data_IF_597862207076
#
_entry.id   IF_597862207076
#
_cell.length_a   1.000
_cell.length_b   1.000
_cell.length_c   1.000
_cell.angle_alpha   90.00
_cell.angle_beta   90.00
_cell.angle_gamma   90.00
#
_symmetry.space_group_name_H-M   'P 1'
#
loop_
_entity.id
_entity.type
_entity.pdbx_description
1 polymer ?
#
# COMPACT_ATOMS: atom_id res chain seq x y z
N UNK A 1 28.67 -6.40 -15.61
CA UNK A 1 27.26 -6.60 -14.73
C UNK A 1 26.05 -5.79 -15.56
N UNK A 2 25.28 -6.00 -15.47
CA UNK A 2 24.28 -5.00 -16.16
C UNK A 2 23.55 -3.97 -15.07
N UNK A 3 23.90 -2.96 -15.94
CA UNK A 3 23.10 -1.37 -14.93
C UNK A 3 21.80 -2.03 -15.21
N UNK A 4 20.90 -1.99 -14.23
CA UNK A 4 19.27 -2.04 -13.85
C UNK A 4 19.38 -0.45 -13.89
N UNK A 5 18.53 -0.42 -15.24
CA UNK A 5 18.42 1.25 -15.07
C UNK A 5 16.49 1.41 -15.08
N UNK A 6 16.44 1.19 -12.74
CA UNK A 6 14.91 1.79 -13.25
C UNK A 6 14.40 2.63 -14.21
N UNK A 7 13.36 2.29 -14.78
CA UNK A 7 12.78 2.46 -16.45
C UNK A 7 12.10 4.09 -15.66
N UNK A 8 11.78 5.08 -16.13
CA UNK A 8 11.57 6.35 -15.78
C UNK A 8 9.70 6.45 -14.84
N UNK A 9 9.81 7.34 -14.26
CA UNK A 9 8.63 6.73 -13.53
C UNK A 9 6.97 7.38 -14.40
N UNK A 10 7.14 7.58 -15.56
CA UNK A 10 5.62 7.54 -16.89
C UNK A 10 6.00 6.65 -17.78
N UNK A 11 7.26 5.69 -18.09
CA UNK A 11 7.38 4.91 -18.99
C UNK A 11 6.66 3.77 -19.25
N UNK A 12 5.04 3.95 -19.97
CA UNK A 12 4.57 2.34 -20.14
C UNK A 12 5.88 1.04 -20.21
N UNK A 13 5.86 0.46 -19.40
CA UNK A 13 6.28 -0.77 -19.40
C UNK A 13 5.64 -1.64 -20.38
N UNK A 14 5.58 -1.53 -21.54
CA UNK A 14 4.72 -2.79 -22.53
C UNK A 14 5.62 -4.12 -21.92
N UNK A 15 4.60 -4.91 -21.29
CA UNK A 15 5.47 -6.30 -20.41
C UNK A 15 5.58 -6.36 -19.34
N UNK A 16 5.38 -5.50 -18.16
CA UNK A 16 5.48 -5.52 -16.81
C UNK A 16 5.05 -6.72 -16.30
N UNK A 17 6.12 -7.65 -16.19
CA UNK A 17 5.43 -9.07 -15.56
C UNK A 17 5.02 -8.50 -14.13
N UNK A 18 3.56 -9.11 -14.15
CA UNK A 18 3.22 -9.29 -13.00
C UNK A 18 3.14 -10.86 -12.24
N UNK A 19 3.99 -10.60 -10.87
CA UNK A 19 4.14 -11.66 -10.35
C UNK A 19 2.71 -11.70 -9.06
N UNK A 20 2.09 -12.90 -9.56
CA UNK A 20 0.99 -13.04 -8.33
C UNK A 20 1.29 -14.42 -7.79
N UNK A 21 0.74 -14.22 -6.47
CA UNK A 21 1.08 -14.99 -4.67
C UNK A 21 -0.16 -15.08 -4.32
N UNK A 22 -0.18 -15.84 -3.40
CA UNK A 22 -1.10 -15.89 -2.49
C UNK A 22 -0.97 -16.40 -1.07
N UNK A 23 -1.62 -15.30 -0.07
CA UNK A 23 -0.97 -15.27 1.12
C UNK A 23 -2.66 -15.79 1.67
N UNK A 24 -2.61 -16.55 2.03
CA UNK A 24 -4.13 -17.27 3.28
C UNK A 24 -4.91 -17.01 1.79
N UNK A 25 -6.00 -16.18 2.17
CA UNK A 25 -7.39 -15.89 1.38
C UNK A 25 -7.12 -14.56 0.37
N UNK A 26 -5.94 -14.26 0.39
CA UNK A 26 -5.29 -12.46 -0.06
C UNK A 26 -4.39 -13.00 -1.05
N UNK A 27 -5.32 -12.20 -2.66
CA UNK A 27 -4.02 -12.25 -3.52
C UNK A 27 -3.18 -11.18 -3.31
N UNK A 28 -1.95 -11.76 -3.77
CA UNK A 28 -0.96 -10.25 -3.66
C UNK A 28 -0.03 -10.57 -4.90
N UNK A 29 -0.03 -8.90 -5.91
CA UNK A 29 0.58 -8.62 -7.21
C UNK A 29 1.55 -7.61 -6.79
N UNK A 30 2.83 -8.31 -7.21
CA UNK A 30 3.64 -7.51 -7.28
C UNK A 30 4.20 -7.25 -8.70
N UNK A 31 5.11 -5.88 -8.90
CA UNK A 31 5.22 -5.25 -10.19
C UNK A 31 5.54 -3.99 -9.98
N UNK A 32 5.50 -3.32 -11.41
CA UNK A 32 6.24 -1.94 -11.70
C UNK A 32 4.75 -1.16 -11.94
N UNK A 33 4.93 0.17 -11.65
CA UNK A 33 3.58 1.35 -12.36
C UNK A 33 2.14 0.75 -12.56
N UNK A 34 1.50 -0.35 -11.34
CA UNK A 34 0.51 -0.79 -11.32
C UNK A 34 -0.95 -0.34 -11.49
N UNK A 35 -0.97 1.02 -11.15
CA UNK A 35 -2.10 2.01 -11.11
C UNK A 35 -3.19 1.59 -11.68
N UNK A 36 -3.08 1.34 -13.36
CA UNK A 36 -3.73 1.31 -14.12
C UNK A 36 -4.38 -0.16 -14.36
N UNK A 37 -3.35 -1.10 -13.77
CA UNK A 37 -3.69 -2.27 -13.57
C UNK A 37 -4.70 -2.69 -12.54
N UNK A 38 -4.47 -1.89 -11.54
CA UNK A 38 -5.08 -2.20 -9.97
C UNK A 38 -6.60 -1.60 -10.62
N UNK A 39 -6.73 -0.38 -11.37
CA UNK A 39 -8.10 -0.01 -11.41
C UNK A 39 -8.92 -1.22 -12.30
N UNK A 40 -8.16 -1.48 -13.26
CA UNK A 40 -8.87 -2.62 -14.28
C UNK A 40 -9.16 -3.66 -13.37
N UNK A 41 -8.41 -4.47 -12.41
CA UNK A 41 -8.59 -5.62 -11.28
C UNK A 41 -10.16 -5.20 -10.70
N UNK A 42 -9.92 -4.30 -10.07
CA UNK A 42 -11.21 -3.71 -9.42
C UNK A 42 -12.21 -4.12 -9.98
N UNK A 43 -12.19 -3.57 -11.20
CA UNK A 43 -13.24 -2.80 -11.40
C UNK A 43 -14.00 -4.36 -11.81
N UNK A 44 -13.13 -5.49 -12.55
CA UNK A 44 -13.36 -7.08 -12.96
C UNK A 44 -13.85 -7.66 -11.78
N UNK A 45 -12.71 -7.72 -10.57
CA UNK A 45 -13.12 -8.98 -9.81
C UNK A 45 -13.41 -8.53 -8.65
N UNK A 46 -13.68 -7.53 -8.24
CA UNK A 46 -14.48 -6.65 -6.91
C UNK A 46 -15.05 -5.38 -7.65
N UNK A 47 -16.38 -5.72 -8.36
CA UNK A 47 -17.07 -4.76 -8.75
C UNK A 47 -17.91 -4.02 -7.38
N UNK A 48 -18.00 -2.52 -7.61
CA UNK A 48 -18.64 -1.52 -6.69
C UNK A 48 -19.14 -0.87 -7.15
N UNK A 49 -20.21 -0.54 -6.35
CA UNK A 49 -20.96 0.92 -6.25
C UNK A 49 -20.07 2.64 -6.48
N UNK A 50 -19.17 2.11 -5.77
CA UNK A 50 -17.73 3.11 -4.89
C UNK A 50 -16.53 2.79 -4.63
N UNK A 51 -15.12 3.31 -5.10
CA UNK A 51 -13.99 2.59 -4.58
C UNK A 51 -13.82 4.06 -3.84
N UNK A 52 -13.24 3.87 -2.74
CA UNK A 52 -12.51 5.07 -1.82
C UNK A 52 -11.27 4.49 -2.14
N UNK A 53 -10.02 5.42 -1.82
CA UNK A 53 -8.81 5.87 -2.19
C UNK A 53 -8.67 6.51 -0.66
N UNK A 54 -7.97 6.43 0.43
CA UNK A 54 -7.42 6.66 1.34
C UNK A 54 -5.91 6.47 1.65
N UNK A 55 -5.64 7.85 1.51
CA UNK A 55 -3.82 7.96 1.50
C UNK A 55 -3.67 8.89 2.23
N UNK A 56 -2.15 9.27 2.54
CA UNK A 56 -1.47 10.58 3.18
C UNK A 56 -1.56 11.87 2.25
N UNK A 57 -1.22 12.90 2.64
CA UNK A 57 -0.60 14.18 2.08
C UNK A 57 0.33 14.33 1.30
N UNK A 58 1.62 13.35 1.47
CA UNK A 58 2.74 13.21 1.14
C UNK A 58 2.74 12.44 -0.21
N UNK A 59 1.99 11.67 -0.36
CA UNK A 59 1.63 10.60 -1.47
C UNK A 59 0.94 11.40 -2.38
N UNK A 60 -0.48 12.39 -1.62
CA UNK A 60 -0.94 13.38 -2.16
C UNK A 60 -0.08 14.20 -3.49
N UNK A 61 0.76 15.30 -2.61
CA UNK A 61 1.78 15.65 -3.41
C UNK A 61 2.88 14.89 -4.60
N UNK A 62 2.85 13.90 -4.36
CA UNK A 62 3.95 12.58 -4.56
C UNK A 62 2.88 12.35 -6.59
N UNK A 63 1.93 12.78 -6.52
CA UNK A 63 0.91 12.27 -7.74
C UNK A 63 0.17 11.52 -7.44
N UNK A 64 0.11 10.69 -6.59
CA UNK A 64 -0.71 9.55 -6.38
C UNK A 64 -2.27 9.87 -6.57
N UNK A 65 -2.97 10.60 -5.63
CA UNK A 65 -4.41 10.03 -6.38
C UNK A 65 -4.96 11.07 -7.72
N UNK A 66 -3.92 11.84 -8.48
CA UNK A 66 -3.96 12.11 -9.61
C UNK A 66 -3.76 10.86 -10.81
N UNK A 67 -2.61 10.18 -10.41
CA UNK A 67 -2.40 8.82 -11.25
C UNK A 67 -4.13 8.04 -11.12
N UNK A 68 -4.46 7.68 -9.58
CA UNK A 68 -5.35 7.00 -9.57
C UNK A 68 -6.64 7.35 -10.16
N UNK A 69 -6.67 9.08 -10.10
CA UNK A 69 -7.69 9.49 -10.71
C UNK A 69 -8.14 9.25 -12.02
N UNK A 70 -7.28 9.53 -13.26
CA UNK A 70 -6.88 9.16 -14.38
C UNK A 70 -7.36 7.70 -14.64
N UNK A 71 -6.88 6.62 -13.98
CA UNK A 71 -6.62 5.07 -13.93
C UNK A 71 -8.58 4.88 -13.99
N UNK A 72 -9.00 5.53 -13.07
CA UNK A 72 -10.53 5.36 -12.74
C UNK A 72 -11.43 6.05 -13.89
N UNK A 73 -11.16 6.96 -14.13
CA UNK A 73 -11.57 7.90 -14.82
C UNK A 73 -11.63 7.37 -16.67
N UNK A 74 -10.93 6.72 -17.11
CA UNK A 74 -10.35 6.10 -17.97
C UNK A 74 -11.56 4.58 -18.03
N UNK A 75 -12.43 4.45 -17.10
CA UNK A 75 -12.98 3.06 -16.88
C UNK A 75 -14.39 3.69 -17.04
N UNK A 76 -15.43 3.85 -17.75
CA UNK A 76 -17.25 3.75 -17.47
C UNK A 76 -17.55 3.29 -16.47
N UNK A 77 -18.27 4.16 -15.57
CA UNK A 77 -19.27 4.17 -14.23
C UNK A 77 -18.17 3.86 -13.03
N UNK A 78 -16.89 3.53 -13.22
CA UNK A 78 -15.84 3.65 -12.37
C UNK A 78 -16.45 4.78 -11.36
N UNK A 79 -16.58 5.03 -9.99
CA UNK A 79 -17.30 5.83 -9.04
C UNK A 79 -15.56 6.38 -7.79
N UNK A 80 -14.40 7.04 -8.17
CA UNK A 80 -13.52 6.92 -7.23
C UNK A 80 -13.97 8.35 -6.18
N UNK A 81 -13.77 8.18 -5.22
CA UNK A 81 -13.38 9.01 -3.68
C UNK A 81 -12.12 9.02 -3.21
N UNK A 82 -12.10 10.30 -2.81
CA UNK A 82 -10.56 10.23 -2.15
C UNK A 82 -10.41 11.02 -1.11
N UNK A 83 -9.89 10.23 0.16
CA UNK A 83 -10.12 11.16 1.32
C UNK A 83 -8.57 10.68 1.70
N UNK A 84 -7.93 12.41 2.11
CA UNK A 84 -6.30 12.40 2.61
C UNK A 84 -6.34 12.35 3.84
N UNK A 85 -5.84 12.00 4.58
CA UNK A 85 -5.49 12.48 5.90
C UNK A 85 -3.82 12.83 6.44
N UNK A 86 -3.60 13.85 7.03
CA UNK A 86 -1.64 13.86 8.07
C UNK A 86 -1.13 12.56 7.99
N UNK A 87 0.07 12.54 7.67
CA UNK A 87 1.00 11.44 7.36
C UNK A 87 1.49 11.25 8.83
N UNK A 88 2.29 10.27 9.40
CA UNK A 88 2.74 9.84 10.69
C UNK A 88 1.76 8.96 11.69
N UNK A 89 2.15 8.72 12.99
CA UNK A 89 1.80 7.32 13.82
C UNK A 89 0.86 8.59 14.63
N UNK A 90 0.71 9.38 14.62
CA UNK A 90 -0.36 10.52 14.81
C UNK A 90 -1.99 9.93 14.46
N UNK A 91 -1.52 9.99 12.98
CA UNK A 91 -2.94 9.76 12.55
C UNK A 91 -3.49 8.48 13.04
N UNK A 92 -3.20 7.75 13.20
CA UNK A 92 -3.25 6.17 13.62
C UNK A 92 -4.02 5.99 15.06
N UNK A 93 -5.60 7.08 15.05
CA UNK A 93 -6.14 7.37 16.13
C UNK A 93 -7.42 7.14 15.86
N UNK A 94 -8.44 6.97 17.15
CA UNK A 94 -9.80 6.89 17.17
C UNK A 94 -10.22 7.88 16.59
N UNK A 95 -9.89 9.47 16.76
CA UNK A 95 -10.44 10.11 16.10
C UNK A 95 -10.43 10.50 14.49
N UNK A 96 -8.68 10.29 14.12
CA UNK A 96 -9.15 9.73 12.54
C UNK A 96 -9.87 8.84 12.28
N UNK A 97 -10.29 7.48 13.16
CA UNK A 97 -10.94 6.38 12.18
C UNK A 97 -12.01 6.66 12.30
N UNK A 98 -12.80 7.79 13.11
CA UNK A 98 -14.16 8.01 13.27
C UNK A 98 -14.31 9.25 12.02
N UNK A 99 -13.85 10.08 11.77
CA UNK A 99 -13.45 10.97 10.85
C UNK A 99 -13.32 10.63 9.41
N UNK A 100 -13.01 9.23 9.62
CA UNK A 100 -12.90 8.55 7.72
C UNK A 100 -14.46 7.92 7.93
N UNK A 101 -14.78 7.58 9.21
CA UNK A 101 -16.29 7.20 9.01
C UNK A 101 -17.49 7.78 8.43
N UNK A 102 -17.67 8.74 9.43
CA UNK A 102 -18.01 10.05 9.29
C UNK A 102 -18.44 10.67 7.94
N UNK A 103 -17.13 10.67 7.50
CA UNK A 103 -17.01 11.20 5.82
C UNK A 103 -17.10 10.26 4.84
N UNK A 104 -17.37 8.92 5.30
CA UNK A 104 -17.95 7.67 4.42
C UNK A 104 -19.51 7.71 4.65
N UNK A 105 -20.06 7.83 5.65
CA UNK A 105 -21.57 8.08 5.64
C UNK A 105 -22.05 9.29 5.14
N UNK A 106 -21.14 10.24 5.33
CA UNK A 106 -21.77 11.82 4.15
C UNK A 106 -21.87 11.70 2.81
N UNK A 107 -20.98 10.68 2.28
CA UNK A 107 -20.95 10.40 1.02
C UNK A 107 -22.06 9.19 0.52
N UNK A 108 -23.01 8.58 1.77
CA UNK A 108 -23.74 7.40 1.13
C UNK A 108 -23.04 6.33 1.09
N UNK A 109 -22.33 5.99 1.51
CA UNK A 109 -21.57 5.02 1.20
C UNK A 109 -21.86 4.12 1.76
N UNK A 110 -21.84 2.60 1.23
CA UNK A 110 -22.97 1.42 1.76
C UNK A 110 -21.60 0.23 1.75
N UNK A 111 -22.07 -0.47 2.03
CA UNK A 111 -21.34 -2.34 2.55
C UNK A 111 -20.76 -2.74 1.20
N UNK A 112 -21.49 -2.05 -0.12
CA UNK A 112 -21.12 -2.56 -1.38
C UNK A 112 -19.40 -1.84 -2.04
N UNK A 113 -19.58 -0.81 -1.30
CA UNK A 113 -17.98 0.02 -1.53
C UNK A 113 -16.79 -0.83 -0.95
N UNK A 114 -15.98 -0.47 -1.95
CA UNK A 114 -14.52 -1.19 -1.85
C UNK A 114 -13.36 -0.33 -1.47
N UNK A 115 -12.69 -0.24 -0.38
CA UNK A 115 -11.77 0.18 0.74
C UNK A 115 -10.38 0.33 -0.02
N UNK A 116 -9.37 1.11 -0.71
CA UNK A 116 -8.12 1.05 -1.24
C UNK A 116 -7.15 1.85 -0.08
N UNK A 117 -6.24 1.37 0.57
CA UNK A 117 -5.47 1.37 1.62
C UNK A 117 -4.28 1.84 0.52
N UNK A 118 -4.01 3.12 0.42
CA UNK A 118 -2.89 3.81 -0.60
C UNK A 118 -1.70 3.93 1.08
N UNK A 119 -0.78 3.61 1.26
CA UNK A 119 0.08 4.25 1.82
C UNK A 119 1.33 3.19 2.91
N UNK A 120 1.51 3.65 3.51
CA UNK A 120 2.56 2.71 4.73
C UNK A 120 2.20 2.12 5.84
N UNK A 121 2.50 1.22 6.50
CA UNK A 121 1.79 0.74 7.87
C UNK A 121 0.82 1.08 8.83
N UNK A 122 0.79 2.60 9.07
CA UNK A 122 -0.04 3.61 9.25
C UNK A 122 -1.16 3.37 8.66
N UNK A 123 -1.69 3.78 7.13
CA UNK A 123 -2.63 4.00 6.28
C UNK A 123 -3.07 1.96 5.85
N UNK A 124 -2.43 1.05 6.44
CA UNK A 124 -2.95 -0.16 6.04
C UNK A 124 -3.60 -0.31 7.14
N UNK A 125 -3.01 -0.14 8.62
CA UNK A 125 -3.77 -0.69 9.82
C UNK A 125 -4.80 0.64 10.01
N UNK A 126 -4.88 1.87 9.45
CA UNK A 126 -5.88 2.73 10.18
C UNK A 126 -7.24 2.23 9.45
N UNK A 127 -6.97 2.03 8.08
CA UNK A 127 -7.88 1.88 7.00
C UNK A 127 -8.31 0.36 6.96
N UNK A 128 -7.68 -0.97 7.25
CA UNK A 128 -8.12 -1.95 7.30
C UNK A 128 -9.14 -1.78 8.59
N UNK A 129 -8.78 -1.05 9.66
CA UNK A 129 -9.56 -1.14 10.88
C UNK A 129 -10.79 -0.60 10.55
N UNK A 130 -10.63 0.69 9.65
CA UNK A 130 -11.80 1.25 8.96
C UNK A 130 -13.21 0.38 9.06
N UNK A 131 -12.43 -0.27 7.75
CA UNK A 131 -12.83 -1.70 6.72
C UNK A 131 -13.66 -2.77 7.31
N UNK A 132 -13.18 -3.17 8.86
CA UNK A 132 -13.60 -4.35 9.44
C UNK A 132 -14.66 -3.99 10.23
N UNK A 133 -14.49 -2.25 10.10
CA UNK A 133 -15.85 -1.97 11.49
C UNK A 133 -17.36 -1.38 10.70
N UNK A 134 -16.75 -0.63 9.81
CA UNK A 134 -17.47 -0.22 9.13
C UNK A 134 -19.35 -0.61 8.41
N UNK A 135 -20.21 -0.28 7.92
CA UNK A 135 -21.28 -1.18 7.89
C UNK A 135 -21.16 -3.28 7.90
N UNK A 136 -20.61 -3.34 9.19
CA UNK A 136 -19.81 -4.47 9.48
C UNK A 136 -18.91 -5.40 8.38
N UNK A 137 -18.43 -5.15 8.04
CA UNK A 137 -17.31 -5.05 7.59
C UNK A 137 -17.40 -4.80 5.61
N UNK A 138 -16.04 -3.99 5.50
CA UNK A 138 -16.17 -3.96 3.86
C UNK A 138 -15.41 -4.50 3.20
N UNK A 139 -15.34 -5.18 1.79
CA UNK A 139 -13.78 -5.51 0.84
C UNK A 139 -12.98 -4.55 1.04
N UNK A 140 -11.62 -4.46 1.47
CA UNK A 140 -10.16 -3.51 1.09
C UNK A 140 -9.12 -3.86 0.50
N UNK A 141 -8.45 -3.60 0.05
CA UNK A 141 -7.02 -3.81 -0.56
C UNK A 141 -5.99 -2.84 -0.11
N UNK A 142 -5.06 -3.58 -0.14
CA UNK A 142 -3.58 -2.79 0.39
C UNK A 142 -3.15 -2.11 -0.99
N UNK A 143 -2.50 -1.10 -0.88
CA UNK A 143 -1.61 -0.44 -1.89
C UNK A 143 -0.28 0.00 -1.17
N UNK A 144 0.50 -0.90 -0.51
CA UNK A 144 1.70 -0.58 0.10
C UNK A 144 2.45 0.06 -0.69
N UNK A 145 3.25 1.68 0.19
CA UNK A 145 4.14 2.19 -0.41
C UNK A 145 5.98 2.34 0.22
N UNK A 146 5.42 2.15 1.41
CA UNK A 146 6.56 2.01 2.13
C UNK A 146 7.48 0.83 2.06
N UNK A 147 8.39 0.23 2.06
CA UNK A 147 9.35 -1.08 2.00
C UNK A 147 8.89 -1.92 3.27
N UNK A 148 8.68 -1.43 4.32
CA UNK A 148 8.06 -2.02 5.14
C UNK A 148 6.85 -2.21 5.26
N UNK A 149 6.07 -1.94 4.63
CA UNK A 149 4.57 -2.55 4.44
C UNK A 149 4.27 -2.90 3.43
N UNK A 150 5.79 -3.09 2.33
CA UNK A 150 4.96 -4.43 1.20
C UNK A 150 5.87 -5.55 1.63
N UNK A 151 6.59 -5.18 2.45
CA UNK A 151 7.19 -6.94 2.78
C UNK A 151 6.60 -7.60 4.40
N UNK A 152 5.70 -6.72 5.15
CA UNK A 152 5.41 -6.83 6.38
C UNK A 152 4.50 -6.71 7.09
N UNK A 153 3.68 -5.73 6.55
CA UNK A 153 2.32 -4.44 7.64
C UNK A 153 1.45 -4.90 6.28
N UNK A 154 1.06 -5.10 5.35
CA UNK A 154 0.34 -5.26 4.51
C UNK A 154 -0.32 -7.18 4.35
N UNK A 155 0.89 -7.50 5.21
CA UNK A 155 0.39 -9.13 5.02
C UNK A 155 0.33 -9.29 6.28
N UNK A 156 -1.25 -10.77 6.15
CA UNK A 156 -1.63 -11.03 7.95
C UNK A 156 -2.38 -10.63 8.60
N UNK A 157 -3.18 -9.40 8.10
CA UNK A 157 -4.97 -8.92 8.16
C UNK A 157 -4.94 -8.38 9.45
N UNK A 158 -3.76 -8.42 10.31
CA UNK A 158 -3.59 -7.32 11.42
C UNK A 158 -3.95 -5.71 11.03
N UNK A 159 -5.01 -5.26 11.48
CA UNK A 159 -5.56 -4.41 11.59
C UNK A 159 -5.89 -3.32 12.87
N UNK A 160 -5.17 -1.84 12.75
CA UNK A 160 -5.19 -1.61 14.86
C UNK A 160 -5.28 0.11 14.37
N UNK A 161 -5.69 0.53 15.54
CA UNK A 161 -5.24 2.26 15.62
C UNK A 161 -4.45 2.20 17.26
N UNK A 162 -3.75 3.26 17.45
CA UNK A 162 -2.91 3.29 18.57
C UNK A 162 -3.67 3.80 19.98
N UNK A 163 -3.63 3.40 21.05
CA UNK A 163 -4.13 3.88 22.06
C UNK A 163 -2.46 4.85 23.10
N UNK A 164 -3.02 5.84 23.97
CA UNK A 164 -2.40 6.24 25.04
C UNK A 164 -1.33 5.01 25.56
N UNK A 165 -1.92 4.26 25.82
CA UNK A 165 -1.75 3.08 26.90
C UNK A 165 -0.99 1.95 25.55
N UNK A 166 -0.82 2.02 24.56
CA UNK A 166 0.04 1.36 23.90
C UNK A 166 -0.88 0.77 22.52
N UNK A 167 0.67 1.22 21.58
CA UNK A 167 0.26 0.82 20.33
C UNK A 167 -0.45 -0.29 19.79
N UNK A 168 -1.18 -0.81 18.69
CA UNK A 168 -1.98 -2.20 18.22
C UNK A 168 -2.49 -2.03 19.15
N UNK A 169 -3.25 -2.48 20.40
CA UNK A 169 -3.94 -2.83 21.26
C UNK A 169 -5.63 -3.00 20.66
N UNK A 170 -6.02 -1.94 20.17
CA UNK A 170 -7.11 -1.75 19.51
C UNK A 170 -7.36 -2.42 17.92
N UNK A 171 -7.88 -3.39 17.63
CA UNK A 171 -7.80 -3.54 16.16
C UNK A 171 -9.24 -4.69 15.90
N UNK A 172 -8.77 -5.35 14.50
CA UNK A 172 -9.34 -7.10 13.90
C UNK A 172 -8.89 -7.19 12.88
N UNK A 173 -8.72 -8.97 12.89
CA UNK A 173 -8.03 -9.29 11.77
C UNK A 173 -9.13 -9.00 10.68
N UNK A 174 -8.32 -8.77 9.75
CA UNK A 174 -9.30 -8.16 8.35
C UNK A 174 -8.65 -8.18 7.41
N UNK A 175 -8.87 -9.74 6.66
CA UNK A 175 -7.83 -9.98 5.27
C UNK A 175 -8.04 -8.86 4.43
N UNK A 176 -6.94 -8.47 3.64
CA UNK A 176 -7.21 -7.73 2.36
C UNK A 176 -7.91 -8.84 1.23
N UNK A 177 -8.83 -8.20 0.03
CA UNK A 177 -8.85 -9.13 -0.98
C UNK A 177 -7.80 -8.87 -1.68
N UNK A 178 -6.73 -8.07 -1.86
CA UNK A 178 -5.55 -7.84 -2.96
C UNK A 178 -4.83 -7.03 -2.07
N UNK A 179 -3.37 -7.40 -2.29
CA UNK A 179 -2.24 -6.60 -1.94
C UNK A 179 -1.54 -6.21 -2.93
N UNK A 180 -1.70 -5.07 -3.46
CA UNK A 180 -1.04 -4.31 -4.67
C UNK A 180 0.56 -4.03 -4.43
N UNK A 181 1.57 -4.76 -4.61
CA UNK A 181 3.10 -4.11 -4.22
C UNK A 181 3.44 -3.55 -5.61
N UNK A 182 3.40 -2.34 -6.37
CA UNK A 182 3.93 -1.43 -6.86
C UNK A 182 5.47 -0.90 -6.22
N UNK A 183 6.13 -1.59 -6.64
CA UNK A 183 7.65 -1.41 -6.22
C UNK A 183 8.50 -0.27 -6.95
N UNK A 184 7.55 0.72 -7.64
CA UNK A 184 7.88 1.86 -8.89
C UNK A 184 7.96 2.75 -7.10
N UNK A 185 7.11 2.89 -6.11
CA UNK A 185 6.48 3.54 -4.93
C UNK A 185 7.58 3.81 -4.37
N UNK A 186 8.47 2.88 -4.51
CA UNK A 186 10.51 2.61 -3.91
C UNK A 186 11.21 4.30 -4.20
N UNK A 187 10.68 4.52 -5.27
CA UNK A 187 11.84 5.19 -5.61
C UNK A 187 11.46 6.57 -5.25
N UNK A 188 10.31 6.30 -4.59
CA UNK A 188 10.00 8.40 -3.88
C UNK A 188 10.49 7.88 -2.57
N UNK A 189 10.73 6.55 -1.58
CA UNK A 189 11.04 6.27 -0.30
C UNK A 189 12.10 7.10 0.06
N UNK A 190 11.94 7.96 1.17
CA UNK A 190 12.79 8.70 2.00
C UNK A 190 13.97 7.05 2.53
N UNK A 191 15.58 7.64 2.24
CA UNK A 191 16.39 6.57 2.72
C UNK A 191 15.98 6.03 4.27
N UNK A 192 15.68 6.88 5.57
CA UNK A 192 15.06 6.23 6.44
C UNK A 192 14.10 5.39 6.53
N UNK A 193 13.35 5.62 5.60
CA UNK A 193 11.79 4.81 5.45
C UNK A 193 12.38 3.37 5.26
N UNK A 194 13.32 3.32 3.76
CA UNK A 194 13.83 2.30 3.16
C UNK A 194 14.74 1.24 3.81
N UNK A 195 15.25 1.93 4.84
CA UNK A 195 16.21 1.20 6.08
C UNK A 195 15.44 0.85 7.12
N UNK A 196 14.34 1.45 7.36
CA UNK A 196 13.23 0.62 8.47
C UNK A 196 12.76 -0.92 7.70
N UNK A 197 12.31 -0.28 6.87
CA UNK A 197 11.92 -1.60 6.06
C UNK A 197 13.10 -2.92 5.53
N UNK A 198 14.39 -2.23 5.60
CA UNK A 198 15.45 -3.30 5.23
C UNK A 198 15.56 -3.86 6.38
N UNK A 199 15.06 -3.98 7.79
CA UNK A 199 15.36 -4.32 8.92
C UNK A 199 14.32 -5.83 8.48
N UNK A 200 13.55 -5.24 8.27
CA UNK A 200 12.22 -6.91 8.01
C UNK A 200 12.45 -7.62 6.81
N UNK A 201 13.29 -7.23 5.97
CA UNK A 201 13.92 -8.02 5.01
C UNK A 201 14.76 -9.01 5.79
N UNK A 202 16.03 -8.43 6.31
CA UNK A 202 16.82 -8.71 6.72
C UNK A 202 16.34 -10.10 7.93
N UNK A 203 15.10 -9.54 9.22
CA UNK A 203 15.08 -10.15 9.66
C UNK A 203 14.37 -11.32 9.26
N UNK A 204 13.13 -11.64 8.18
CA UNK A 204 12.99 -12.50 7.22
C UNK A 204 14.05 -13.43 6.70
N UNK A 205 14.82 -13.28 6.10
CA UNK A 205 16.22 -13.97 5.51
C UNK A 205 16.77 -14.52 6.72
N UNK A 206 17.03 -14.14 7.37
CA UNK A 206 18.24 -14.53 9.32
C UNK A 206 17.28 -15.66 9.40
N UNK A 207 15.75 -15.21 9.64
CA UNK A 207 15.30 -16.80 10.60
C UNK A 207 14.43 -17.41 9.64
N UNK A 208 14.40 -17.57 7.93
CA UNK A 208 13.86 -18.26 7.01
C UNK A 208 14.89 -19.66 5.87
N UNK A 209 15.68 -18.36 5.48
CA UNK A 209 16.68 -18.80 4.33
C UNK A 209 17.81 -18.24 4.13
N UNK A 210 19.33 -19.03 4.49
CA UNK A 210 20.42 -18.86 4.73
C UNK A 210 20.77 -18.57 3.69
N UNK A 211 20.54 -18.96 2.31
CA UNK A 211 21.17 -18.42 1.09
C UNK A 211 20.49 -17.15 0.65
N UNK A 212 19.82 -16.57 1.17
CA UNK A 212 18.90 -15.18 0.87
C UNK A 212 19.84 -14.49 1.84
N UNK A 213 20.01 -14.76 2.81
CA UNK A 213 20.28 -13.87 3.98
C UNK A 213 22.09 -13.28 3.29
N UNK A 214 22.89 -14.40 3.12
CA UNK A 214 23.72 -14.26 2.41
C UNK A 214 24.10 -13.28 1.26
N UNK A 215 22.79 -13.68 0.10
CA UNK A 215 22.60 -12.84 -0.84
C UNK A 215 22.21 -11.37 -0.33
N UNK A 216 21.75 -11.21 0.53
CA UNK A 216 21.95 -9.49 1.29
C UNK A 216 22.82 -9.26 1.67
N UNK A 217 23.86 -10.13 2.65
CA UNK A 217 25.06 -9.45 2.95
C UNK A 217 26.00 -8.79 1.40
N UNK A 218 25.74 -10.02 0.41
CA UNK A 218 27.00 -9.52 -0.33
C UNK A 218 26.27 -8.65 -1.59
N UNK A 219 25.04 -8.36 -1.04
CA UNK A 219 24.60 -7.47 -2.63
C UNK A 219 24.11 -5.90 -1.83
N UNK A 220 24.49 -5.92 -0.28
CA UNK A 220 24.26 -4.83 0.28
C UNK A 220 25.10 -3.43 -0.09
N UNK A 221 26.14 -3.43 -0.62
CA UNK A 221 26.66 -2.12 -1.06
C UNK A 221 25.38 -1.77 -2.06
N UNK A 222 25.38 -2.73 -3.50
CA UNK A 222 24.49 -2.13 -4.52
C UNK A 222 22.73 -2.09 -4.16
N UNK A 223 22.23 -2.61 -3.17
CA UNK A 223 21.65 -2.06 -2.85
C UNK A 223 21.13 -0.81 -2.49
N UNK A 224 22.38 -0.37 -1.17
CA UNK A 224 22.45 1.07 -0.99
C UNK A 224 22.75 2.17 -1.85
N UNK A 225 23.43 1.86 -2.90
CA UNK A 225 23.67 2.55 -4.56
C UNK A 225 22.31 2.37 -4.96
N UNK A 226 21.83 1.36 -5.58
CA UNK A 226 20.35 1.52 -6.08
C UNK A 226 19.44 2.46 -5.55
N UNK A 227 19.03 2.72 -4.22
CA UNK A 227 18.19 3.53 -3.39
C UNK A 227 19.27 5.29 -3.29
N UNK A 228 20.45 5.48 -3.13
CA UNK A 228 21.09 6.49 -3.18
C UNK A 228 20.91 7.26 -4.54
N UNK A 229 20.86 6.29 -5.74
CA UNK A 229 20.64 7.12 -7.05
C UNK A 229 19.21 7.41 -7.05
N UNK A 230 18.01 6.78 -6.81
CA UNK A 230 16.51 7.33 -7.05
C UNK A 230 16.73 8.26 -5.97
N UNK A 231 17.44 8.38 -5.47
CA UNK A 231 17.25 9.70 -4.59
C UNK A 231 17.69 11.25 -5.37
N UNK A 232 18.84 10.82 -6.15
CA UNK A 232 19.25 11.96 -6.81
C UNK A 232 18.76 12.75 -8.01
N UNK A 233 17.66 11.82 -8.48
CA UNK A 233 16.76 11.97 -9.82
C UNK A 233 15.06 12.92 -9.24
N UNK A 234 15.13 12.78 -7.79
CA UNK A 234 13.99 13.76 -7.38
C UNK A 234 14.37 15.05 -7.07
#
# INVERSE_FOLDING_TARGET
>A
MPSYHAPPFDSPLSGATIHELRCLDTKVQLGFHLVPHIAKTLITELPSSAYVLVTDTNLAKLGAIDKFRKAFEAIPGARLLVYELAPGEESKSRETKAAIEDWMLEHRLTRDTVVLACGGGVIGDLVGFVAATFMRGLKYVQIPTTLLAMVDSSVGGKTAIDHPHGKNLIGAFHQPRYVFIDAAWLLTLPEREFSNGMAEVIKTAAIWDAADFEKLESESASIRAAVMLSLIHI
#
